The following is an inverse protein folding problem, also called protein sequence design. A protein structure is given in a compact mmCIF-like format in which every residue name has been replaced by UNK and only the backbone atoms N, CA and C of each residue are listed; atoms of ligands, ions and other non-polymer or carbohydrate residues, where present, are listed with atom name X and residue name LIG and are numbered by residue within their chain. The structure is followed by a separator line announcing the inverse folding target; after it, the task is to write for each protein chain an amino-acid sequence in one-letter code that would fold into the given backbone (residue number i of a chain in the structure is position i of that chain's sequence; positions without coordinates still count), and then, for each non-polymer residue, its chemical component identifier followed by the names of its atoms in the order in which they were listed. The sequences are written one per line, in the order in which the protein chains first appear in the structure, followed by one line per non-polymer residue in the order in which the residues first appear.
data_IF_167606881990
#
_entry.id   IF_167606881990
#
_cell.length_a   1.000
_cell.length_b   1.000
_cell.length_c   1.000
_cell.angle_alpha   90.00
_cell.angle_beta   90.00
_cell.angle_gamma   90.00
#
_symmetry.space_group_name_H-M   'P 1'
#
loop_
_entity.id
_entity.type
_entity.pdbx_description
1 polymer ?
#
# COMPACT_ATOMS: atom_id res chain seq x y z
N UNK A 1 -2.19 23.71 -16.85
CA UNK A 1 -2.07 22.55 -17.27
C UNK A 1 -1.98 21.78 -15.75
N UNK A 2 -2.36 21.30 -14.82
CA UNK A 2 -2.20 20.18 -14.07
C UNK A 2 -1.71 18.86 -14.11
N UNK A 3 -0.84 18.44 -14.03
CA UNK A 3 -0.27 17.41 -15.21
C UNK A 3 -1.00 16.05 -13.81
N UNK A 4 -1.54 15.36 -15.13
CA UNK A 4 -2.13 13.96 -14.84
C UNK A 4 -1.11 13.18 -14.29
N UNK A 5 -0.98 12.77 -13.37
CA UNK A 5 -0.12 11.91 -12.14
C UNK A 5 -1.10 10.35 -12.28
N UNK A 6 -0.87 9.80 -13.92
CA UNK A 6 -1.84 8.60 -13.98
C UNK A 6 -1.70 7.63 -13.30
N UNK A 7 -2.28 7.63 -12.37
CA UNK A 7 -2.97 6.02 -11.79
C UNK A 7 -1.47 5.17 -11.19
N UNK A 8 -0.90 5.46 -10.51
CA UNK A 8 0.27 4.64 -9.30
C UNK A 8 -0.81 4.16 -8.82
N UNK A 9 -2.43 3.75 -8.38
CA UNK A 9 -2.67 2.80 -7.31
C UNK A 9 -2.73 1.21 -7.20
N UNK A 10 -2.62 0.87 -8.59
CA UNK A 10 -2.65 -0.83 -8.47
C UNK A 10 -0.99 -0.83 -8.42
N UNK A 11 -0.08 -0.38 -8.40
CA UNK A 11 1.25 -0.74 -8.20
C UNK A 11 1.24 -0.70 -6.45
N UNK A 12 0.77 0.99 -5.90
CA UNK A 12 1.04 0.74 -4.67
C UNK A 12 0.25 -0.25 -3.52
N UNK A 13 -0.92 -0.90 -4.30
CA UNK A 13 -2.02 -1.41 -3.95
C UNK A 13 -1.28 -2.93 -3.96
N UNK A 14 -1.11 -3.19 -5.06
CA UNK A 14 0.06 -4.57 -5.37
C UNK A 14 1.29 -4.74 -4.15
N UNK A 15 1.61 -3.31 -4.14
CA UNK A 15 3.09 -3.48 -3.00
C UNK A 15 2.53 -3.13 -1.65
N UNK A 16 1.68 -2.93 -1.46
CA UNK A 16 1.44 -2.98 -0.20
C UNK A 16 0.54 -3.68 1.01
N UNK A 17 -0.14 -4.14 -0.47
CA UNK A 17 -0.94 -5.36 -0.06
C UNK A 17 -0.27 -6.59 0.32
N UNK A 18 0.21 -7.31 -1.19
CA UNK A 18 0.49 -8.53 -1.86
C UNK A 18 2.17 -8.82 -1.60
N UNK A 19 2.94 -7.73 -1.65
CA UNK A 19 4.24 -8.12 -1.26
C UNK A 19 4.99 -8.47 -0.01
N UNK A 20 5.06 -10.01 0.22
CA UNK A 20 5.94 -10.46 0.92
C UNK A 20 7.32 -9.87 1.80
N UNK A 21 7.61 -9.14 3.14
CA UNK A 21 8.50 -8.32 3.04
C UNK A 21 9.20 -9.33 4.10
N UNK A 22 10.68 -9.65 3.59
CA UNK A 22 11.64 -10.60 4.72
C UNK A 22 12.02 -9.89 6.10
N UNK A 23 11.79 -9.19 6.02
CA UNK A 23 11.53 -7.58 7.30
C UNK A 23 10.92 -7.57 8.12
N UNK A 24 9.60 -8.37 7.43
CA UNK A 24 8.18 -8.63 8.81
C UNK A 24 7.94 -9.82 8.85
N UNK A 25 9.17 -10.64 8.76
CA UNK A 25 8.21 -11.98 8.68
C UNK A 25 7.61 -13.09 7.64
N UNK A 26 7.38 -12.22 6.53
CA UNK A 26 6.78 -12.82 5.04
C UNK A 26 5.27 -11.57 5.16
N UNK A 27 4.83 -10.98 6.15
CA UNK A 27 3.74 -10.13 5.93
C UNK A 27 3.91 -8.95 4.59
N UNK A 28 2.99 -8.30 4.46
CA UNK A 28 2.52 -7.18 3.07
C UNK A 28 3.38 -5.77 4.07
N UNK A 29 3.78 -4.74 3.72
CA UNK A 29 3.98 -3.70 4.10
C UNK A 29 2.90 -2.76 5.49
N UNK A 30 1.74 -2.99 4.65
CA UNK A 30 0.52 -2.69 5.11
C UNK A 30 -0.03 -2.66 6.55
N UNK A 31 0.71 -4.51 7.14
CA UNK A 31 0.34 -4.85 8.85
C UNK A 31 1.23 -4.30 9.52
N UNK A 32 2.19 -3.12 9.38
CA UNK A 32 2.99 -2.40 10.08
C UNK A 32 2.47 -1.52 10.44
N UNK A 33 1.27 -0.78 10.13
CA UNK A 33 0.72 0.30 10.09
C UNK A 33 -0.84 0.37 10.85
N UNK A 34 -0.69 0.96 12.28
CA UNK A 34 -1.78 0.96 13.27
C UNK A 34 -2.75 1.96 12.06
N UNK A 35 -2.86 3.01 11.86
CA UNK A 35 -4.02 3.74 11.26
C UNK A 35 -3.21 4.09 9.74
N UNK A 36 -4.13 3.11 9.25
CA UNK A 36 -4.47 3.04 7.93
C UNK A 36 -5.50 3.96 7.35
N UNK A 37 -4.92 4.91 6.16
CA UNK A 37 -6.03 6.14 6.28
C UNK A 37 -7.20 4.68 5.00
N UNK A 38 -8.36 4.77 5.53
CA UNK A 38 -9.01 4.03 5.17
C UNK A 38 -9.81 2.94 6.03
N UNK A 39 -9.91 3.23 7.32
CA UNK A 39 -11.20 2.55 7.97
C UNK A 39 -12.40 3.32 8.16
N UNK A 40 -13.07 3.82 7.13
CA UNK A 40 -14.50 4.37 7.07
C UNK A 40 -15.26 3.53 6.17
N UNK A 41 -16.36 3.01 6.88
CA UNK A 41 -17.22 2.38 6.39
C UNK A 41 -18.47 3.27 5.83
#
# INVERSE_FOLDING_TARGET
QPRTVRSSDRLLHTYNHHRCHTALGGHPPISRVNNPAGQYN
#
